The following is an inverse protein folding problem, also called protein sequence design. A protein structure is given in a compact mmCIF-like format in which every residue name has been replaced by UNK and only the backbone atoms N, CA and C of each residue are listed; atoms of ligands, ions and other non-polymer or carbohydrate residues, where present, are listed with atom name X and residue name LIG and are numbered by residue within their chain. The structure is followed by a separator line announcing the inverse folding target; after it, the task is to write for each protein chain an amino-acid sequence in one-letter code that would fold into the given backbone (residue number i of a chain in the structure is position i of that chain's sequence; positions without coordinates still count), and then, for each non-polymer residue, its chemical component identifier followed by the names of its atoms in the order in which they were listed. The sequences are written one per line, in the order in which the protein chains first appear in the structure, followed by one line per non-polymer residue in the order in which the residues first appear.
data_IF_279800007316
#
_entry.id   IF_279800007316
#
_cell.length_a   1.000
_cell.length_b   1.000
_cell.length_c   1.000
_cell.angle_alpha   90.00
_cell.angle_beta   90.00
_cell.angle_gamma   90.00
#
_symmetry.space_group_name_H-M   'P 1'
#
loop_
_entity.id
_entity.type
_entity.pdbx_description
1 polymer ?
#
# COMPACT_ATOMS: atom_id res chain seq x y z
N UNK A 1 18.36 6.16 20.87
CA UNK A 1 19.06 5.75 19.62
C UNK A 1 18.31 5.71 18.22
N UNK A 2 17.20 5.88 18.54
CA UNK A 2 16.43 5.95 17.04
C UNK A 2 16.49 7.30 16.72
N UNK A 3 16.26 8.68 17.25
CA UNK A 3 16.04 9.71 17.16
C UNK A 3 17.50 10.49 16.69
N UNK A 4 18.64 9.77 17.03
CA UNK A 4 19.82 9.90 16.90
C UNK A 4 20.08 9.73 15.29
N UNK A 5 19.66 8.39 14.58
CA UNK A 5 19.73 8.02 13.28
C UNK A 5 18.57 8.69 12.26
N UNK A 6 17.66 9.04 13.41
CA UNK A 6 16.59 9.54 12.01
C UNK A 6 17.04 10.97 11.86
N UNK A 7 17.57 11.67 12.72
CA UNK A 7 18.35 12.99 12.32
C UNK A 7 19.37 13.04 11.19
N UNK A 8 19.63 11.59 11.11
CA UNK A 8 20.95 11.50 9.25
C UNK A 8 20.33 11.10 8.40
N UNK A 9 18.91 10.76 8.34
CA UNK A 9 18.30 10.80 7.02
C UNK A 9 18.71 11.87 6.11
N UNK A 10 18.47 13.09 6.60
CA UNK A 10 18.37 14.23 5.59
C UNK A 10 19.89 14.41 5.51
N UNK A 11 21.28 13.90 5.82
CA UNK A 11 22.12 14.78 6.52
C UNK A 11 23.15 14.55 4.79
N UNK A 12 24.00 15.89 4.43
CA UNK A 12 24.76 15.99 3.33
C UNK A 12 25.48 15.02 2.50
N UNK A 13 26.28 14.29 3.62
CA UNK A 13 27.03 12.97 3.51
C UNK A 13 26.34 11.72 3.14
N UNK A 14 26.32 11.44 1.91
CA UNK A 14 25.60 9.92 1.29
C UNK A 14 25.98 8.89 2.35
N UNK A 15 27.22 8.95 2.83
CA UNK A 15 27.42 7.63 3.41
C UNK A 15 26.83 7.80 4.97
N UNK A 16 26.83 8.70 5.58
CA UNK A 16 26.04 9.33 6.80
C UNK A 16 24.16 9.01 6.70
N UNK A 17 23.85 9.15 5.51
CA UNK A 17 22.66 8.78 5.34
C UNK A 17 22.29 7.27 5.27
N UNK A 18 23.05 6.37 4.16
CA UNK A 18 23.17 4.83 4.24
C UNK A 18 23.05 4.68 5.41
N UNK A 19 24.49 4.82 6.40
CA UNK A 19 24.39 4.42 7.43
C UNK A 19 23.21 4.32 8.28
N UNK A 20 23.18 5.39 8.48
CA UNK A 20 21.61 5.94 9.32
C UNK A 20 20.33 5.25 9.01
N UNK A 21 20.40 5.08 7.67
CA UNK A 21 19.09 3.76 6.61
C UNK A 21 19.35 2.62 7.53
N UNK A 22 20.21 2.05 7.61
CA UNK A 22 20.88 0.79 7.63
C UNK A 22 20.88 0.73 9.14
N UNK A 23 20.68 1.78 10.20
CA UNK A 23 20.70 1.45 11.88
C UNK A 23 19.53 1.71 12.40
N UNK A 24 18.50 2.46 11.71
CA UNK A 24 17.05 2.00 11.62
C UNK A 24 16.79 0.80 11.29
N UNK A 25 17.14 -0.13 9.84
CA UNK A 25 16.67 -0.83 9.92
C UNK A 25 16.92 -2.07 10.81
N UNK A 26 18.18 -2.09 10.89
CA UNK A 26 18.37 -2.81 12.39
C UNK A 26 17.78 -2.62 13.45
N UNK A 27 17.46 -1.80 14.15
CA UNK A 27 16.76 -1.39 15.14
C UNK A 27 15.08 -1.78 15.39
N UNK A 28 14.56 -2.04 13.88
CA UNK A 28 13.09 -2.37 13.66
C UNK A 28 12.31 -1.88 14.48
N UNK A 29 12.17 -0.85 14.23
CA UNK A 29 11.65 0.09 15.53
C UNK A 29 10.39 0.47 14.61
N UNK A 30 8.94 0.68 14.05
CA UNK A 30 7.84 0.81 13.73
C UNK A 30 7.91 2.28 14.03
N UNK A 31 8.14 3.26 15.36
CA UNK A 31 8.40 4.72 15.35
C UNK A 31 9.60 5.04 14.56
N UNK A 32 10.54 4.57 13.61
CA UNK A 32 10.67 5.13 12.65
C UNK A 32 10.58 5.67 11.38
N UNK A 33 9.02 5.03 11.14
CA UNK A 33 8.84 5.16 9.84
C UNK A 33 8.32 6.38 9.53
N UNK A 34 7.75 7.54 10.67
CA UNK A 34 7.40 8.90 10.33
C UNK A 34 8.85 9.72 10.18
N UNK A 35 9.49 9.02 10.14
CA UNK A 35 11.16 9.79 9.82
C UNK A 35 11.31 9.39 8.09
N UNK A 36 10.65 8.76 7.64
CA UNK A 36 10.98 8.23 5.70
C UNK A 36 10.44 8.78 4.90
N UNK A 37 9.00 9.52 5.66
CA UNK A 37 8.22 9.96 4.76
C UNK A 37 9.16 11.29 4.09
N UNK A 38 10.19 11.89 4.28
CA UNK A 38 10.51 13.19 3.21
C UNK A 38 11.48 12.13 2.42
N UNK A 39 11.58 10.75 2.51
CA UNK A 39 12.51 10.27 1.58
C UNK A 39 12.00 9.62 0.43
N UNK A 40 10.30 9.61 0.64
CA UNK A 40 9.77 9.16 -0.46
C UNK A 40 9.68 10.09 -1.80
N UNK A 41 9.83 11.73 -1.29
CA UNK A 41 10.09 12.62 -1.78
C UNK A 41 11.32 12.71 -3.12
N UNK A 42 12.31 11.72 -2.70
CA UNK A 42 14.15 11.89 -3.45
C UNK A 42 13.89 11.29 -4.83
N UNK A 43 14.45 12.37 -5.15
CA UNK A 43 14.66 12.33 -6.59
C UNK A 43 16.37 10.92 -7.26
N UNK A 44 16.68 10.58 -5.95
CA UNK A 44 17.58 9.64 -5.24
C UNK A 44 17.19 8.75 -5.36
N UNK A 45 16.86 7.28 -6.67
CA UNK A 45 16.17 6.48 -6.61
C UNK A 45 16.57 5.57 -5.07
N UNK A 46 17.80 4.86 -4.83
CA UNK A 46 18.64 3.97 -3.82
C UNK A 46 17.74 4.94 -2.36
N UNK A 47 17.46 6.41 -2.07
CA UNK A 47 16.74 6.83 -1.23
C UNK A 47 15.06 6.29 -1.19
N UNK A 48 14.55 6.53 -2.22
CA UNK A 48 13.53 6.70 -2.09
C UNK A 48 13.34 5.14 -2.22
N UNK A 49 13.91 4.27 -2.93
CA UNK A 49 13.40 2.90 -2.69
C UNK A 49 13.73 2.71 -1.23
N UNK A 50 14.30 3.14 -0.42
CA UNK A 50 14.55 2.46 1.03
C UNK A 50 13.74 3.14 2.04
N UNK A 51 12.98 4.57 1.45
CA UNK A 51 11.49 4.96 1.96
C UNK A 51 10.38 4.06 2.09
N UNK A 52 10.17 3.32 0.89
CA UNK A 52 9.51 2.69 0.35
C UNK A 52 9.22 1.36 0.97
N UNK A 53 10.87 0.94 0.85
CA UNK A 53 11.24 -0.26 1.96
C UNK A 53 10.77 -0.33 3.47
N UNK A 54 10.96 0.87 4.08
CA UNK A 54 10.42 0.59 5.43
C UNK A 54 8.91 1.05 5.84
N UNK A 55 8.27 1.26 4.83
CA UNK A 55 6.50 1.82 4.88
C UNK A 55 6.30 0.62 4.33
N UNK A 56 7.08 -0.65 3.79
CA UNK A 56 6.33 -1.53 3.59
C UNK A 56 7.07 -2.83 4.71
N UNK A 57 7.74 -2.17 5.62
CA UNK A 57 8.39 -3.13 6.57
C UNK A 57 7.04 -2.42 7.72
N UNK A 58 6.92 -1.98 8.24
CA UNK A 58 6.77 -1.01 9.33
C UNK A 58 5.29 -0.50 9.38
N UNK A 59 4.30 -0.17 7.78
CA UNK A 59 3.22 0.42 7.88
C UNK A 59 2.30 -0.42 8.55
N UNK A 60 1.49 -0.09 9.81
CA UNK A 60 0.50 -0.61 10.34
C UNK A 60 -0.84 0.57 10.88
N UNK A 61 -1.45 -0.51 11.80
CA UNK A 61 -2.36 0.43 12.13
C UNK A 61 -2.16 1.80 13.50
N UNK A 62 -0.53 1.36 13.83
CA UNK A 62 0.12 2.70 14.53
C UNK A 62 0.24 4.11 13.70
N UNK A 63 0.12 3.91 12.34
CA UNK A 63 0.46 4.48 11.23
C UNK A 63 -0.15 5.34 10.20
N UNK A 64 -2.10 4.89 10.33
CA UNK A 64 -2.94 5.04 9.81
C UNK A 64 -2.85 6.94 9.38
N UNK A 65 -2.74 7.55 10.14
CA UNK A 65 -2.40 8.87 9.86
C UNK A 65 -1.26 9.30 8.36
N UNK A 66 -0.65 8.18 8.35
CA UNK A 66 0.03 8.87 7.46
C UNK A 66 -0.22 8.04 5.77
N UNK A 67 -1.01 7.51 5.96
CA UNK A 67 -1.91 7.02 4.59
C UNK A 67 -2.69 8.05 3.62
N UNK A 68 -3.69 9.19 4.97
CA UNK A 68 -3.87 10.02 3.45
C UNK A 68 -3.04 10.74 2.45
N UNK A 69 -1.81 10.99 3.16
CA UNK A 69 -0.57 11.47 2.24
C UNK A 69 0.04 11.23 1.32
N UNK A 70 -0.54 9.90 1.36
CA UNK A 70 0.10 8.69 0.25
C UNK A 70 -0.67 8.44 -0.75
N UNK A 71 -1.97 8.70 -0.36
CA UNK A 71 -3.48 8.21 -1.41
C UNK A 71 -3.49 9.41 -2.19
N UNK A 72 -2.89 10.70 -1.04
CA UNK A 72 -2.97 12.41 -2.26
C UNK A 72 -1.49 12.33 -2.68
N UNK A 73 -1.00 11.65 -3.32
CA UNK A 73 0.47 12.14 -3.77
C UNK A 73 0.45 11.81 -4.90
N UNK A 74 0.97 13.30 -5.38
CA UNK A 74 1.23 13.38 -7.30
C UNK A 74 1.98 12.24 -7.92
N UNK A 75 2.73 11.40 -7.37
CA UNK A 75 3.47 10.36 -7.90
C UNK A 75 3.14 9.53 -7.67
N UNK A 76 2.44 8.72 -8.89
CA UNK A 76 1.69 7.30 -9.20
C UNK A 76 2.58 6.24 -8.08
N UNK A 77 3.87 6.07 -7.76
CA UNK A 77 4.85 5.11 -7.27
C UNK A 77 4.64 5.28 -5.82
N UNK A 78 4.15 6.16 -5.40
CA UNK A 78 3.73 6.96 -3.88
C UNK A 78 2.33 6.40 -3.68
N UNK A 79 1.51 6.43 -4.42
CA UNK A 79 0.04 6.01 -4.70
C UNK A 79 -0.15 4.15 -4.65
N UNK A 80 0.80 3.90 -5.84
CA UNK A 80 1.20 2.72 -5.82
C UNK A 80 1.24 1.55 -4.13
N UNK A 81 2.31 2.22 -3.42
CA UNK A 81 2.72 1.94 -2.31
C UNK A 81 1.75 1.80 -1.27
N UNK A 82 1.15 3.10 -1.47
CA UNK A 82 0.11 3.17 -0.56
C UNK A 82 -1.18 1.94 -0.51
N UNK A 83 -1.33 2.01 -1.98
CA UNK A 83 -2.35 0.64 -2.37
C UNK A 83 -2.11 -0.62 -2.05
N UNK A 84 -0.46 -0.98 -1.99
CA UNK A 84 -0.03 -2.09 -1.78
C UNK A 84 -0.11 -2.44 0.30
N UNK A 85 0.00 -1.31 0.85
CA UNK A 85 0.21 -1.29 2.33
C UNK A 85 -1.20 -1.31 3.17
N UNK A 86 -1.85 -0.23 1.94
CA UNK A 86 -2.98 0.03 3.28
C UNK A 86 -3.78 -1.31 3.40
N UNK A 87 -4.38 -2.52 2.73
CA UNK A 87 -4.75 -3.22 3.50
C UNK A 87 -4.71 -3.97 4.58
N UNK A 88 -3.61 -3.63 4.98
CA UNK A 88 -3.10 -4.28 6.58
C UNK A 88 -3.38 -3.40 7.52
N UNK A 89 -4.25 -2.56 7.05
CA UNK A 89 -5.47 -1.59 8.20
C UNK A 89 -6.54 -2.53 7.92
N UNK A 90 -7.07 -3.49 6.98
CA UNK A 90 -8.65 -3.74 7.13
C UNK A 90 -9.33 -2.46 6.76
N UNK A 91 -10.76 -3.03 7.35
CA UNK A 91 -11.75 -1.81 7.44
C UNK A 91 -11.13 -0.32 7.33
N UNK A 92 -10.15 -0.41 7.91
CA UNK A 92 -10.04 1.52 8.42
C UNK A 92 -9.50 1.98 7.25
N UNK A 93 -9.07 0.98 6.04
CA UNK A 93 -8.22 1.77 4.66
C UNK A 93 -9.53 1.49 3.42
N UNK A 94 -10.27 1.08 3.89
CA UNK A 94 -11.25 1.37 2.68
C UNK A 94 -12.00 2.25 2.16
N UNK A 95 -11.93 3.64 2.79
CA UNK A 95 -12.42 5.02 2.19
C UNK A 95 -10.58 5.16 1.38
N UNK A 96 -9.66 5.13 1.59
CA UNK A 96 -8.58 5.49 0.78
C UNK A 96 -8.13 4.37 -0.42
N UNK A 97 -8.25 3.04 0.05
CA UNK A 97 -8.60 2.15 -0.95
C UNK A 97 -9.78 2.60 -2.16
N UNK A 98 -10.42 2.77 -2.07
CA UNK A 98 -11.57 3.60 -2.34
C UNK A 98 -11.26 4.88 -3.44
N UNK A 99 -10.37 5.65 -2.42
CA UNK A 99 -9.83 6.80 -3.16
C UNK A 99 -8.50 6.67 -4.71
N UNK A 100 -7.92 5.67 -3.94
CA UNK A 100 -6.97 5.03 -4.88
C UNK A 100 -7.91 4.25 -6.51
N UNK A 101 -9.62 3.69 -6.27
CA UNK A 101 -9.76 3.10 -7.39
C UNK A 101 -9.73 4.17 -8.62
N UNK A 102 -10.08 5.36 -8.13
CA UNK A 102 -9.76 6.47 -8.84
C UNK A 102 -8.89 6.86 -9.49
N UNK A 103 -7.46 6.08 -9.11
CA UNK A 103 -6.38 6.96 -10.00
C UNK A 103 -6.04 7.28 -10.90
N UNK A 104 -5.21 8.04 -12.11
CA UNK A 104 -4.99 8.04 -13.55
C UNK A 104 -5.02 6.82 -14.10
N UNK A 105 -3.27 5.89 -13.08
CA UNK A 105 -2.68 4.90 -13.91
C UNK A 105 -3.20 3.93 -13.16
N UNK A 106 -3.34 2.55 -13.94
CA UNK A 106 -4.16 1.56 -14.29
C UNK A 106 -3.70 0.44 -12.69
N UNK A 107 -1.92 0.51 -12.98
CA UNK A 107 -1.27 -0.44 -12.23
C UNK A 107 -1.74 0.29 -10.67
N UNK A 108 -2.17 1.16 -9.90
CA UNK A 108 -2.45 1.72 -8.73
C UNK A 108 -4.00 0.96 -8.58
N UNK A 109 -4.99 1.49 -9.69
CA UNK A 109 -6.50 0.92 -9.40
C UNK A 109 -6.53 -0.46 -9.48
N UNK A 110 -5.49 -1.32 -10.40
CA UNK A 110 -5.49 -2.70 -9.86
C UNK A 110 -4.78 -3.01 -8.57
N UNK A 111 -4.17 -2.96 -7.96
CA UNK A 111 -3.44 -2.81 -6.47
C UNK A 111 -4.57 -2.24 -5.77
N UNK A 112 -5.35 -1.10 -5.66
CA UNK A 112 -6.14 -0.79 -4.94
C UNK A 112 -7.69 -1.64 -4.55
N UNK A 113 -8.12 -2.21 -6.55
CA UNK A 113 -8.81 -3.32 -6.27
C UNK A 113 -8.87 -4.45 -5.55
N UNK A 114 -7.94 -5.10 -5.56
CA UNK A 114 -6.86 -6.04 -4.98
C UNK A 114 -6.65 -6.23 -3.43
N UNK A 115 -6.62 -4.99 -3.23
CA UNK A 115 -6.89 -4.82 -1.42
C UNK A 115 -8.49 -4.35 -1.39
N UNK A 116 -9.11 -3.83 -1.82
CA UNK A 116 -10.36 -3.62 -1.60
C UNK A 116 -11.01 -5.19 -1.53
N UNK A 117 -10.67 -6.16 -2.48
CA UNK A 117 -11.06 -7.57 -2.60
C UNK A 117 -10.08 -8.45 -1.45
N UNK A 118 -9.01 -8.02 -0.66
CA UNK A 118 -8.85 -8.60 0.06
C UNK A 118 -9.53 -8.54 2.02
N UNK A 119 -9.78 -7.01 2.05
CA UNK A 119 -10.85 -6.71 2.91
C UNK A 119 -11.93 -6.41 2.77
N UNK A 120 -12.66 -6.89 1.51
CA UNK A 120 -14.13 -7.15 1.46
C UNK A 120 -14.44 -8.09 2.19
N UNK A 121 -15.66 -8.10 3.18
CA UNK A 121 -16.61 -9.22 3.47
C UNK A 121 -17.95 -9.24 2.92
N UNK A 122 -19.18 -8.66 3.52
CA UNK A 122 -20.70 -9.02 2.52
C UNK A 122 -20.49 -7.80 0.93
N UNK A 123 -19.74 -6.85 0.95
CA UNK A 123 -19.78 -5.94 0.32
C UNK A 123 -18.55 -6.17 -1.43
N UNK A 124 -18.28 -7.78 -1.16
CA UNK A 124 -17.32 -7.87 -2.36
C UNK A 124 -17.97 -7.98 -3.63
N UNK A 125 -19.44 -8.45 -3.47
CA UNK A 125 -20.01 -8.49 -4.83
C UNK A 125 -20.25 -6.96 -5.64
N UNK A 126 -20.30 -5.57 -4.76
CA UNK A 126 -20.27 -4.20 -4.79
C UNK A 126 -18.69 -3.92 -5.83
N UNK A 127 -17.74 -4.47 -4.73
CA UNK A 127 -16.14 -3.88 -5.51
C UNK A 127 -16.42 -4.78 -6.86
N UNK A 128 -16.39 -6.29 -7.02
CA UNK A 128 -16.10 -6.43 -7.90
C UNK A 128 -17.00 -6.01 -9.43
N UNK A 129 -18.54 -5.54 -9.71
CA UNK A 129 -19.22 -4.29 -10.23
C UNK A 129 -18.58 -3.69 -10.78
N UNK A 130 -18.08 -2.97 -9.57
CA UNK A 130 -17.03 -1.47 -9.96
C UNK A 130 -15.52 -1.88 -10.85
N UNK A 131 -15.04 -3.00 -10.12
CA UNK A 131 -13.84 -3.90 -10.94
C UNK A 131 -14.05 -4.13 -12.72
N UNK A 132 -15.33 -4.64 -12.43
CA UNK A 132 -15.17 -5.60 -13.82
C UNK A 132 -15.74 -3.97 -14.62
N UNK A 133 -16.18 -2.58 -14.42
CA UNK A 133 -16.56 -1.73 -15.26
C UNK A 133 -15.13 -1.04 -15.43
N UNK A 134 -13.70 -1.31 -15.34
CA UNK A 134 -12.61 -0.12 -15.49
C UNK A 134 -12.88 -0.58 -16.73
N UNK A 135 -12.00 0.87 -17.17
CA UNK A 135 -11.11 0.93 -18.58
C UNK A 135 -10.12 -0.27 -18.81
N UNK A 136 -9.26 -0.36 -18.22
CA UNK A 136 -8.05 -1.19 -17.83
C UNK A 136 -8.60 -2.70 -18.12
N UNK A 137 -8.00 -3.32 -18.96
CA UNK A 137 -8.23 -5.12 -19.03
C UNK A 137 -7.75 -5.55 -17.58
N UNK A 138 -6.90 -5.41 -16.93
CA UNK A 138 -5.74 -5.90 -15.83
C UNK A 138 -7.30 -5.61 -14.42
N UNK A 139 -7.79 -4.77 -14.35
CA UNK A 139 -8.76 -4.45 -13.08
C UNK A 139 -10.08 -5.57 -13.46
N UNK A 140 -10.64 -5.24 -15.03
CA UNK A 140 -11.41 -6.47 -15.63
C UNK A 140 -10.87 -7.87 -14.98
N UNK A 141 -9.85 -8.25 -15.32
CA UNK A 141 -9.87 -9.60 -15.37
C UNK A 141 -9.72 -10.22 -13.69
N UNK A 142 -8.97 -9.24 -12.71
CA UNK A 142 -9.16 -9.52 -11.07
C UNK A 142 -10.40 -9.72 -10.97
N UNK A 143 -11.20 -8.81 -11.58
CA UNK A 143 -13.03 -9.07 -11.11
C UNK A 143 -13.56 -9.95 -11.01
N UNK A 144 -13.52 -10.46 -12.62
CA UNK A 144 -13.74 -12.26 -13.37
C UNK A 144 -13.32 -13.03 -12.47
N UNK A 145 -11.67 -13.13 -12.26
CA UNK A 145 -10.81 -14.19 -11.26
C UNK A 145 -11.93 -14.57 -9.83
N UNK A 146 -11.67 -13.22 -9.30
CA UNK A 146 -12.68 -13.51 -8.19
C UNK A 146 -13.90 -13.93 -7.93
N UNK A 147 -14.68 -13.32 -8.81
CA UNK A 147 -15.90 -14.05 -9.23
C UNK A 147 -15.90 -15.28 -9.61
N UNK A 148 -15.22 -15.93 -10.49
CA UNK A 148 -15.22 -17.06 -10.55
C UNK A 148 -14.70 -17.99 -9.02
N UNK A 149 -13.78 -17.63 -8.77
CA UNK A 149 -13.44 -18.10 -7.36
C UNK A 149 -14.78 -18.18 -6.08
N UNK A 150 -15.18 -16.91 -6.39
CA UNK A 150 -16.03 -17.00 -5.04
C UNK A 150 -17.74 -18.17 -5.46
N UNK A 151 -17.75 -18.03 -6.57
CA UNK A 151 -19.04 -19.92 -7.12
C UNK A 151 -18.02 -20.69 -7.12
N UNK A 152 -17.04 -21.31 -7.20
CA UNK A 152 -16.56 -22.33 -6.69
C UNK A 152 -16.48 -22.67 -5.40
N UNK A 153 -16.47 -21.68 -4.22
CA UNK A 153 -16.32 -21.26 -2.90
C UNK A 153 -17.94 -22.12 -2.41
N UNK A 154 -18.43 -21.50 -3.32
CA UNK A 154 -20.11 -21.58 -2.83
C UNK A 154 -20.21 -22.99 -3.02
N UNK A 155 -20.18 -23.28 -4.43
CA UNK A 155 -20.34 -24.99 -4.69
C UNK A 155 -19.95 -25.66 -3.98
N UNK A 156 -18.29 -25.88 -3.56
CA UNK A 156 -17.81 -26.67 -2.52
C UNK A 156 -18.58 -26.57 -0.99
N UNK A 157 -19.04 -25.56 -0.48
CA UNK A 157 -19.74 -25.64 0.89
C UNK A 157 -21.26 -26.18 0.67
N UNK A 158 -22.13 -25.82 -0.93
CA UNK A 158 -23.15 -26.68 -1.01
C UNK A 158 -22.96 -28.80 -0.98
N UNK A 159 -21.97 -28.73 -1.88
CA UNK A 159 -21.48 -30.39 -2.00
C UNK A 159 -20.81 -30.90 -0.43
N UNK A 160 -20.19 -29.77 0.74
CA UNK A 160 -20.38 -30.41 1.95
C UNK A 160 -20.84 -30.65 2.94
N UNK A 161 -22.10 -30.16 3.08
CA UNK A 161 -23.69 -30.04 4.09
C UNK A 161 -24.20 -31.29 3.21
#
# INVERSE_FOLDING_TARGET
MLQQHAARLTHRDVRQRRRAVRKLFELDDPAALVHFKPLLDSDDGWTHAKAADAYRRWFGPEHEELGDRLVDDSRAEVRLLAAEILPRLGEAARSHLSALTESPESDVRLQAYTGLVAISGDDLLPVLEQAAADEHHSVRRLAALRAHALVEDRAKELLSN
#
